data_IF_977576004514
#
_entry.id   IF_977576004514
#
_cell.length_a   1.000
_cell.length_b   1.000
_cell.length_c   1.000
_cell.angle_alpha   90.00
_cell.angle_beta   90.00
_cell.angle_gamma   90.00
#
_symmetry.space_group_name_H-M   'P 1'
#
loop_
_entity.id
_entity.type
_entity.pdbx_description
1 polymer ?
#
# COMPACT_ATOMS: atom_id res chain seq x y z
N UNK A 1 51.99 31.84 26.54
CA UNK A 1 50.85 31.22 27.63
C UNK A 1 50.31 32.36 28.66
N UNK A 2 48.91 32.15 27.91
CA UNK A 2 47.86 33.27 28.81
C UNK A 2 47.22 32.34 29.63
N UNK A 3 46.46 32.21 31.03
CA UNK A 3 45.13 31.82 31.31
C UNK A 3 44.46 33.49 31.50
N UNK A 4 42.87 32.85 31.39
CA UNK A 4 42.01 33.92 32.27
C UNK A 4 40.67 33.51 32.70
N UNK A 5 40.19 33.79 34.08
CA UNK A 5 39.09 34.00 34.73
C UNK A 5 38.13 34.70 34.31
N UNK A 6 37.15 34.13 34.23
CA UNK A 6 35.86 35.19 33.91
C UNK A 6 34.51 34.22 33.97
N UNK A 7 33.94 33.70 35.15
CA UNK A 7 32.50 32.70 34.91
C UNK A 7 31.68 33.09 36.31
N UNK A 8 32.22 34.34 36.99
CA UNK A 8 30.85 34.08 38.24
C UNK A 8 29.62 35.50 37.81
N UNK A 9 29.90 36.33 36.78
CA UNK A 9 29.19 37.27 37.14
C UNK A 9 27.30 37.12 36.03
N UNK A 10 27.49 35.58 35.86
CA UNK A 10 26.62 35.15 35.18
C UNK A 10 24.68 34.49 35.98
N UNK A 11 24.76 34.29 37.12
CA UNK A 11 23.84 33.70 37.77
C UNK A 11 23.08 34.48 38.58
N UNK A 12 22.96 35.61 38.66
CA UNK A 12 21.86 36.87 39.01
C UNK A 12 21.13 37.30 38.20
N UNK A 13 21.08 36.80 36.93
CA UNK A 13 20.07 37.44 35.57
C UNK A 13 18.94 36.79 35.18
N UNK A 14 19.23 35.06 35.91
CA UNK A 14 18.47 34.08 35.69
C UNK A 14 16.77 34.10 36.45
N UNK A 15 16.62 34.95 37.45
CA UNK A 15 15.42 35.14 38.44
C UNK A 15 14.33 35.90 37.79
N UNK A 16 14.87 36.67 36.68
CA UNK A 16 14.00 37.73 36.14
C UNK A 16 13.06 37.18 34.95
N UNK A 17 13.56 36.33 34.14
CA UNK A 17 12.95 35.40 33.59
C UNK A 17 11.27 34.94 33.08
N UNK A 18 10.75 34.17 34.32
CA UNK A 18 10.25 33.38 34.56
C UNK A 18 8.58 33.88 34.79
N UNK A 19 8.84 35.46 34.77
CA UNK A 19 7.30 35.79 34.75
C UNK A 19 6.66 36.34 33.08
N UNK A 20 7.08 35.89 32.45
CA UNK A 20 6.76 35.83 30.43
C UNK A 20 5.89 34.86 30.10
N UNK A 21 6.65 33.26 30.81
CA UNK A 21 5.96 31.94 30.34
C UNK A 21 4.55 31.56 30.31
N UNK A 22 3.63 32.38 31.29
CA UNK A 22 2.19 31.94 31.58
C UNK A 22 1.37 32.87 30.38
N UNK A 23 1.96 33.82 29.82
CA UNK A 23 0.61 34.99 29.09
C UNK A 23 0.96 34.40 27.67
N UNK A 24 1.90 33.81 27.16
CA UNK A 24 1.94 32.72 26.38
C UNK A 24 1.29 32.18 25.96
N UNK A 25 0.84 30.62 26.87
CA UNK A 25 0.39 29.56 26.90
C UNK A 25 -1.08 29.72 26.55
N UNK A 26 -1.41 31.01 27.16
CA UNK A 26 -3.03 31.18 26.60
C UNK A 26 -3.21 31.71 25.44
N UNK A 27 -2.69 32.84 25.16
CA UNK A 27 -2.71 33.01 23.90
C UNK A 27 -2.85 32.09 22.54
N UNK A 28 -1.43 30.74 22.76
CA UNK A 28 -1.37 29.90 21.98
C UNK A 28 -2.60 28.65 22.10
N UNK A 29 -2.98 28.85 23.48
CA UNK A 29 -4.31 28.08 22.93
C UNK A 29 -5.64 28.37 22.67
N UNK A 30 -5.98 29.75 22.62
CA UNK A 30 -6.54 30.51 21.93
C UNK A 30 -6.41 30.55 20.53
N UNK A 31 -5.18 30.74 20.26
CA UNK A 31 -5.40 30.82 18.64
C UNK A 31 -5.48 29.35 17.76
N UNK A 32 -5.07 28.15 18.53
CA UNK A 32 -5.39 26.89 18.13
C UNK A 32 -6.53 26.11 18.20
N UNK A 33 -7.48 27.02 18.98
CA UNK A 33 -8.80 27.06 18.99
C UNK A 33 -9.10 27.47 17.53
N UNK A 34 -9.06 28.76 17.57
CA UNK A 34 -9.56 29.71 16.22
C UNK A 34 -8.93 28.89 14.99
N UNK A 35 -7.80 28.15 15.12
CA UNK A 35 -7.19 27.69 13.90
C UNK A 35 -7.97 26.28 13.81
N UNK A 36 -9.12 25.72 14.81
CA UNK A 36 -9.42 24.30 14.59
C UNK A 36 -11.22 24.95 14.25
N UNK A 37 -11.69 25.94 14.74
CA UNK A 37 -12.67 26.35 14.30
C UNK A 37 -13.01 26.34 12.88
N UNK A 38 -11.94 27.51 12.44
CA UNK A 38 -11.90 27.92 11.07
C UNK A 38 -11.36 26.08 10.15
N UNK A 39 -10.94 25.74 10.50
CA UNK A 39 -10.55 24.91 9.59
C UNK A 39 -12.09 23.47 9.95
N UNK A 40 -12.54 23.89 10.40
CA UNK A 40 -14.46 23.34 10.68
C UNK A 40 -14.77 23.71 9.24
N UNK A 41 -14.65 24.74 9.47
CA UNK A 41 -15.86 25.80 8.70
C UNK A 41 -15.59 25.71 7.15
N UNK A 42 -14.18 25.33 6.51
CA UNK A 42 -13.75 25.10 5.65
C UNK A 42 -14.24 23.61 5.13
N UNK A 43 -14.52 22.76 6.15
CA UNK A 43 -14.63 21.44 5.47
C UNK A 43 -16.35 21.40 5.46
N UNK A 44 -16.58 22.21 6.16
CA UNK A 44 -18.51 22.62 5.97
C UNK A 44 -18.36 23.19 4.60
N UNK A 45 -18.01 24.08 4.40
CA UNK A 45 -17.83 25.16 2.94
C UNK A 45 -17.84 24.47 1.31
N UNK A 46 -16.66 23.32 2.16
CA UNK A 46 -16.46 22.27 0.88
C UNK A 46 -17.34 21.00 0.60
N UNK A 47 -18.52 20.97 1.52
CA UNK A 47 -19.26 20.00 1.50
C UNK A 47 -19.29 18.81 1.77
N UNK A 48 -17.64 18.83 2.55
CA UNK A 48 -17.64 17.57 3.39
C UNK A 48 -18.13 17.00 4.61
N UNK A 49 -18.49 18.53 4.80
CA UNK A 49 -19.28 18.08 6.42
C UNK A 49 -20.49 18.50 6.65
N UNK A 50 -21.24 17.89 7.17
CA UNK A 50 -22.56 18.56 7.38
C UNK A 50 -22.87 19.55 8.83
N UNK A 51 -23.68 20.16 8.60
CA UNK A 51 -23.39 21.16 9.96
C UNK A 51 -23.83 21.18 10.89
N UNK A 52 -24.83 19.88 11.16
CA UNK A 52 -25.41 19.00 12.32
C UNK A 52 -23.89 18.60 12.71
N UNK A 53 -22.91 17.71 11.93
CA UNK A 53 -21.81 17.20 12.25
C UNK A 53 -20.68 18.08 13.08
N UNK A 54 -20.16 19.28 12.26
CA UNK A 54 -19.89 20.49 12.72
C UNK A 54 -20.06 20.62 13.92
N UNK A 55 -20.97 20.67 14.42
CA UNK A 55 -21.82 21.56 16.03
C UNK A 55 -21.71 20.24 16.95
N UNK A 56 -21.65 18.99 16.53
CA UNK A 56 -21.67 17.97 17.28
C UNK A 56 -20.17 18.28 17.50
N UNK A 57 -19.42 18.10 17.11
CA UNK A 57 -17.81 18.04 17.03
C UNK A 57 -16.88 19.34 18.22
N UNK A 58 -17.96 20.89 17.67
CA UNK A 58 -17.58 21.52 18.76
C UNK A 58 -17.87 21.42 19.89
N UNK A 59 -19.35 20.99 20.03
CA UNK A 59 -19.96 20.41 21.26
C UNK A 59 -18.67 19.52 22.19
N UNK A 60 -18.27 18.73 21.41
CA UNK A 60 -17.38 17.92 22.29
C UNK A 60 -15.94 18.22 22.55
N UNK A 61 -15.51 19.26 21.78
CA UNK A 61 -13.84 19.76 21.83
C UNK A 61 -14.02 20.61 23.22
N UNK A 62 -15.12 21.27 23.46
CA UNK A 62 -15.54 22.04 24.61
C UNK A 62 -15.60 21.15 25.93
N UNK A 63 -16.16 20.04 25.64
CA UNK A 63 -16.51 19.24 27.21
C UNK A 63 -15.11 18.85 27.81
N UNK A 64 -13.98 18.79 26.86
CA UNK A 64 -12.74 17.65 27.47
C UNK A 64 -11.46 18.48 28.24
N UNK A 65 -12.00 19.81 28.71
CA UNK A 65 -11.13 20.58 29.22
C UNK A 65 -12.07 21.22 30.71
N UNK A 66 -12.05 21.09 32.04
CA UNK A 66 -11.27 20.84 32.55
C UNK A 66 -10.80 20.16 33.78
N UNK A 67 -9.76 19.32 34.30
CA UNK A 67 -9.66 19.31 35.64
C UNK A 67 -9.06 17.87 36.14
N UNK A 68 -8.05 17.56 36.29
CA UNK A 68 -7.19 16.29 37.10
C UNK A 68 -7.82 15.65 38.09
N UNK A 69 -7.05 14.79 39.01
CA UNK A 69 -6.92 13.80 39.86
C UNK A 69 -8.39 13.26 39.53
N UNK A 70 -7.98 11.50 39.93
CA UNK A 70 -7.92 10.97 41.27
C UNK A 70 -7.59 9.27 40.45
N UNK A 71 -5.93 9.18 40.48
CA UNK A 71 -5.16 8.45 41.62
C UNK A 71 -5.64 7.01 41.34
N UNK A 72 -4.89 6.31 40.89
CA UNK A 72 -3.66 4.68 41.19
C UNK A 72 -4.78 3.56 41.77
N UNK A 73 -4.56 2.72 41.05
CA UNK A 73 -2.86 2.03 41.38
C UNK A 73 -2.76 0.38 40.10
N UNK A 74 -1.55 1.05 39.84
CA UNK A 74 -1.04 -0.18 39.17
C UNK A 74 -0.26 -1.28 39.99
N UNK A 75 -0.09 -2.47 39.29
CA UNK A 75 1.59 -2.90 39.17
C UNK A 75 2.06 -3.05 37.69
N UNK A 76 3.25 -2.98 37.74
CA UNK A 76 4.83 -3.22 36.88
C UNK A 76 4.51 -4.44 35.91
N UNK A 77 4.31 -3.37 34.92
CA UNK A 77 5.97 -4.16 34.29
C UNK A 77 5.76 -5.67 33.03
N UNK A 78 5.64 -5.66 31.82
CA UNK A 78 6.49 -6.33 31.05
C UNK A 78 6.59 -5.49 29.59
N UNK A 79 7.29 -5.65 28.87
CA UNK A 79 6.97 -5.09 27.23
C UNK A 79 6.72 -5.74 26.43
N UNK A 80 5.77 -5.18 25.69
CA UNK A 80 5.66 -5.84 24.23
C UNK A 80 4.40 -5.13 23.76
N UNK A 81 4.34 -3.87 22.97
CA UNK A 81 3.69 -3.38 22.44
C UNK A 81 3.72 -4.30 21.04
N UNK A 82 3.38 -5.19 20.77
CA UNK A 82 2.33 -5.86 19.36
C UNK A 82 0.96 -5.33 19.14
N UNK A 83 0.86 -4.56 18.69
CA UNK A 83 -0.31 -3.99 17.98
C UNK A 83 -1.34 -4.66 18.79
N UNK A 84 -1.90 -3.78 19.98
CA UNK A 84 -2.96 -4.69 20.54
C UNK A 84 -4.56 -3.91 20.11
N UNK A 85 -4.72 -4.53 18.87
CA UNK A 85 -6.07 -3.95 18.62
C UNK A 85 -7.39 -4.62 19.74
N UNK A 86 -7.64 -3.51 21.08
CA UNK A 86 -8.64 -3.82 21.20
C UNK A 86 -10.14 -4.00 20.24
N UNK A 87 -10.24 -5.26 20.14
CA UNK A 87 -11.37 -5.53 19.30
C UNK A 87 -12.84 -5.30 20.75
N UNK A 88 -13.44 -4.46 20.34
CA UNK A 88 -15.22 -4.76 20.75
C UNK A 88 -15.36 -6.01 21.07
N UNK A 89 -15.98 -7.04 22.15
CA UNK A 89 -16.98 -7.81 21.62
C UNK A 89 -18.01 -7.54 21.10
N UNK A 90 -18.54 -8.12 19.99
CA UNK A 90 -19.80 -7.91 19.62
C UNK A 90 -20.53 -9.51 19.28
N UNK A 91 -21.42 -9.12 19.90
CA UNK A 91 -22.13 -10.47 20.09
C UNK A 91 -22.78 -10.93 18.71
N UNK A 92 -22.48 -12.63 18.77
CA UNK A 92 -22.53 -13.35 17.25
C UNK A 92 -23.97 -13.40 16.49
N UNK A 93 -25.37 -12.26 17.63
CA UNK A 93 -26.26 -12.07 16.43
C UNK A 93 -26.07 -10.81 16.08
N UNK A 94 -25.46 -9.96 16.47
CA UNK A 94 -25.05 -8.55 15.67
C UNK A 94 -23.97 -8.49 14.43
N UNK A 95 -23.25 -9.78 14.72
CA UNK A 95 -22.34 -9.94 13.46
C UNK A 95 -23.20 -10.62 12.61
N UNK A 96 -24.06 -11.45 12.83
CA UNK A 96 -24.79 -12.34 12.07
C UNK A 96 -25.85 -11.36 11.30
N UNK A 97 -26.47 -10.33 11.94
CA UNK A 97 -27.18 -9.34 11.41
C UNK A 97 -26.48 -8.25 10.49
N UNK A 98 -25.71 -7.95 11.07
CA UNK A 98 -24.38 -6.81 10.07
C UNK A 98 -23.90 -7.64 8.61
N UNK A 99 -23.68 -8.84 8.72
CA UNK A 99 -23.52 -9.85 7.65
C UNK A 99 -24.59 -9.47 6.92
N UNK A 100 -25.67 -10.09 7.06
CA UNK A 100 -26.98 -10.36 5.98
C UNK A 100 -27.35 -8.95 5.65
N UNK A 101 -27.29 -7.85 6.28
CA UNK A 101 -27.22 -6.56 5.87
C UNK A 101 -26.31 -6.23 5.39
N UNK A 102 -25.29 -6.02 5.37
CA UNK A 102 -23.85 -5.88 4.36
C UNK A 102 -24.09 -6.55 3.27
N UNK A 103 -24.46 -8.25 2.85
CA UNK A 103 -24.73 -9.07 1.55
C UNK A 103 -25.89 -8.52 1.22
N UNK A 104 -27.00 -8.05 1.73
CA UNK A 104 -27.93 -7.16 1.01
C UNK A 104 -27.60 -6.36 0.60
N UNK A 105 -26.99 -5.39 1.03
CA UNK A 105 -26.70 -4.16 0.50
C UNK A 105 -25.91 -3.73 -0.42
N UNK A 106 -24.17 -5.27 -0.60
CA UNK A 106 -23.45 -5.41 -1.62
C UNK A 106 -24.20 -5.66 -3.24
N UNK A 107 -25.52 -6.52 -2.73
CA UNK A 107 -25.97 -7.47 -3.83
C UNK A 107 -26.88 -6.36 -4.43
N UNK A 108 -27.95 -5.39 -3.51
CA UNK A 108 -28.09 -4.20 -3.82
C UNK A 108 -27.21 -3.17 -4.95
N UNK A 109 -26.44 -2.63 -4.31
CA UNK A 109 -25.18 -1.96 -4.83
C UNK A 109 -24.66 -2.59 -6.37
N UNK A 110 -24.36 -3.57 -6.05
CA UNK A 110 -23.98 -5.02 -7.04
C UNK A 110 -24.94 -4.75 -8.20
N UNK A 111 -25.97 -5.28 -7.73
CA UNK A 111 -27.28 -4.75 -9.17
C UNK A 111 -27.73 -3.07 -9.55
N UNK A 112 -27.60 -2.25 -8.83
CA UNK A 112 -27.82 -0.84 -9.18
C UNK A 112 -26.53 0.00 -9.85
N UNK A 113 -25.25 -0.71 -9.78
CA UNK A 113 -23.96 -0.36 -10.50
C UNK A 113 -23.55 -1.73 -11.33
N UNK A 114 -24.73 -2.54 -11.37
CA UNK A 114 -24.27 -3.45 -12.34
C UNK A 114 -23.33 -4.96 -11.88
N UNK A 115 -22.40 -4.55 -11.32
CA UNK A 115 -21.23 -5.61 -11.25
C UNK A 115 -21.32 -6.79 -11.59
N UNK A 116 -20.50 -7.17 -12.73
CA UNK A 116 -20.89 -9.11 -13.16
C UNK A 116 -22.30 -8.42 -14.47
N UNK A 117 -22.60 -7.72 -15.08
CA UNK A 117 -23.79 -7.64 -16.13
C UNK A 117 -22.41 -7.05 -16.97
N UNK A 118 -22.71 -7.42 -18.55
CA UNK A 118 -21.60 -7.00 -19.43
C UNK A 118 -21.73 -5.57 -19.88
N UNK A 119 -22.31 -4.67 -18.68
CA UNK A 119 -22.12 -3.07 -19.03
C UNK A 119 -22.18 -2.68 -18.18
N UNK A 120 -21.39 -3.44 -16.91
CA UNK A 120 -21.62 -2.97 -15.30
C UNK A 120 -20.02 -2.35 -15.25
N UNK A 121 -18.88 -2.63 -16.16
CA UNK A 121 -17.99 -1.93 -16.14
C UNK A 121 -17.94 -0.65 -17.08
N UNK A 122 -17.49 0.26 -16.97
CA UNK A 122 -17.32 1.60 -18.20
C UNK A 122 -17.19 1.01 -19.59
N UNK A 123 -17.62 1.44 -20.58
CA UNK A 123 -17.25 0.92 -22.00
C UNK A 123 -15.97 0.96 -22.51
N UNK A 124 -15.09 1.89 -21.79
CA UNK A 124 -13.35 1.38 -22.42
C UNK A 124 -13.13 0.24 -21.79
N UNK A 125 -13.76 -0.01 -20.50
CA UNK A 125 -12.76 -1.04 -19.86
C UNK A 125 -13.22 -2.42 -21.01
N UNK A 126 -14.16 -2.42 -21.34
CA UNK A 126 -14.84 -3.99 -22.55
C UNK A 126 -14.30 -3.84 -23.75
N UNK A 127 -13.31 -2.26 -24.21
CA UNK A 127 -12.65 -2.45 -25.21
C UNK A 127 -11.22 -3.01 -25.35
N UNK A 128 -10.48 -3.40 -23.67
CA UNK A 128 -9.30 -4.21 -23.60
C UNK A 128 -9.73 -5.56 -23.14
N UNK A 129 -9.50 -6.10 -24.42
CA UNK A 129 -8.86 -7.55 -24.07
C UNK A 129 -7.99 -8.03 -23.69
N UNK A 130 -7.35 -8.62 -22.36
CA UNK A 130 -6.31 -9.07 -22.25
C UNK A 130 -6.38 -10.81 -22.70
N UNK A 131 -5.00 -11.39 -22.78
CA UNK A 131 -5.31 -12.17 -23.84
C UNK A 131 -3.35 -12.64 -23.17
N UNK A 132 -2.91 -13.95 -23.13
CA UNK A 132 -1.45 -14.46 -22.91
C UNK A 132 -1.68 -15.44 -23.00
N UNK A 133 -0.31 -16.20 -23.06
CA UNK A 133 0.03 -17.72 -22.74
C UNK A 133 1.28 -17.43 -22.30
N UNK A 134 1.81 -18.91 -21.50
CA UNK A 134 2.89 -19.43 -20.79
C UNK A 134 3.20 -20.62 -21.11
N UNK A 135 4.22 -20.76 -21.60
CA UNK A 135 4.65 -22.10 -21.54
C UNK A 135 5.68 -22.51 -20.88
N UNK A 136 6.14 -23.86 -20.42
CA UNK A 136 7.81 -24.20 -19.57
C UNK A 136 7.78 -25.29 -20.56
N UNK A 137 9.15 -25.31 -20.85
CA UNK A 137 9.14 -26.20 -21.53
C UNK A 137 11.00 -26.81 -20.58
N UNK A 138 10.98 -28.19 -20.29
CA UNK A 138 12.33 -28.76 -19.84
C UNK A 138 12.83 -29.19 -21.03
N UNK A 139 14.23 -28.92 -21.18
CA UNK A 139 15.18 -29.95 -22.45
C UNK A 139 16.46 -30.70 -21.85
N UNK A 140 16.57 -31.83 -22.36
CA UNK A 140 17.59 -32.79 -21.94
C UNK A 140 18.43 -33.36 -22.74
N UNK A 141 19.37 -32.73 -23.30
CA UNK A 141 19.92 -33.72 -24.17
C UNK A 141 21.38 -34.17 -24.06
N UNK A 142 20.90 -35.67 -23.87
CA UNK A 142 21.81 -36.38 -22.99
C UNK A 142 23.10 -37.34 -23.85
N UNK A 143 24.47 -37.38 -23.70
CA UNK A 143 25.03 -37.66 -24.72
C UNK A 143 25.56 -39.01 -24.09
N UNK A 144 25.85 -40.17 -24.69
CA UNK A 144 26.45 -41.30 -24.36
C UNK A 144 28.13 -41.23 -24.06
N UNK A 145 28.29 -41.67 -22.48
CA UNK A 145 29.77 -41.35 -22.36
C UNK A 145 31.21 -41.93 -23.24
N UNK A 146 30.42 -43.24 -24.26
CA UNK A 146 31.63 -43.25 -25.26
C UNK A 146 31.71 -42.54 -26.61
N UNK A 147 31.33 -41.38 -26.32
CA UNK A 147 30.61 -40.70 -27.78
C UNK A 147 32.36 -40.05 -27.85
N UNK A 148 32.45 -40.33 -29.57
CA UNK A 148 33.54 -39.50 -29.95
C UNK A 148 34.05 -37.71 -29.39
N UNK A 149 34.56 -37.67 -29.36
CA UNK A 149 35.05 -36.32 -29.30
C UNK A 149 34.73 -35.48 -30.25
N UNK A 150 34.29 -33.65 -30.77
CA UNK A 150 34.31 -33.41 -31.56
C UNK A 150 35.30 -33.25 -32.34
N UNK A 151 36.59 -32.93 -32.06
CA UNK A 151 38.23 -32.94 -32.36
C UNK A 151 38.14 -34.20 -33.05
N UNK A 152 37.69 -35.05 -32.77
CA UNK A 152 37.55 -37.04 -33.45
C UNK A 152 36.51 -36.63 -34.64
N UNK A 153 35.64 -36.29 -34.44
CA UNK A 153 34.58 -36.07 -35.51
C UNK A 153 35.19 -35.47 -36.76
N UNK A 154 35.61 -34.21 -36.48
CA UNK A 154 36.24 -33.22 -37.16
C UNK A 154 37.21 -34.44 -38.36
N UNK A 155 38.00 -34.96 -37.92
CA UNK A 155 39.07 -35.77 -38.85
C UNK A 155 38.21 -36.67 -39.65
N UNK A 156 36.55 -37.02 -39.41
CA UNK A 156 36.16 -37.59 -40.12
C UNK A 156 34.91 -36.94 -41.53
N UNK A 157 35.50 -35.22 -40.79
CA UNK A 157 34.57 -34.58 -41.68
C UNK A 157 33.62 -34.07 -40.95
N UNK A 158 32.78 -34.29 -39.96
CA UNK A 158 31.65 -34.16 -39.29
C UNK A 158 32.10 -32.96 -38.13
N UNK A 159 31.39 -31.95 -38.26
CA UNK A 159 32.20 -30.84 -37.46
C UNK A 159 30.29 -30.76 -36.76
N UNK A 160 30.85 -30.19 -35.21
CA UNK A 160 29.44 -31.18 -34.16
C UNK A 160 30.55 -29.85 -33.31
N UNK A 161 29.46 -29.08 -32.49
CA UNK A 161 30.26 -28.24 -31.58
C UNK A 161 30.85 -29.20 -30.43
N UNK A 162 29.12 -29.92 -30.25
CA UNK A 162 29.44 -30.74 -28.87
C UNK A 162 29.27 -32.20 -29.18
N UNK A 163 29.48 -33.24 -28.51
CA UNK A 163 29.08 -34.70 -28.88
C UNK A 163 29.26 -35.71 -27.26
N UNK A 164 29.93 -34.99 -26.41
CA UNK A 164 30.08 -35.77 -25.10
C UNK A 164 29.20 -35.00 -23.83
N UNK A 165 29.18 -33.41 -23.63
CA UNK A 165 28.67 -33.08 -22.45
C UNK A 165 27.07 -33.12 -22.74
N UNK A 166 26.68 -33.27 -21.44
CA UNK A 166 24.76 -33.35 -21.67
C UNK A 166 24.91 -31.86 -21.07
N UNK A 167 23.03 -31.59 -22.09
CA UNK A 167 22.91 -30.08 -21.59
C UNK A 167 21.48 -30.27 -21.21
N UNK A 168 21.27 -29.49 -19.92
CA UNK A 168 19.77 -29.38 -19.55
C UNK A 168 19.92 -27.82 -19.34
N UNK A 169 18.28 -27.75 -20.04
CA UNK A 169 17.52 -26.65 -20.41
C UNK A 169 16.46 -26.52 -19.63
N UNK A 170 16.55 -25.09 -18.59
CA UNK A 170 15.00 -25.07 -18.12
C UNK A 170 14.27 -23.68 -19.12
N UNK A 171 13.26 -23.71 -20.04
CA UNK A 171 13.10 -22.45 -20.76
C UNK A 171 11.59 -21.94 -20.21
N UNK A 172 11.34 -20.86 -20.44
CA UNK A 172 10.03 -20.61 -19.45
C UNK A 172 9.98 -19.54 -20.46
N UNK A 173 8.42 -19.21 -21.04
CA UNK A 173 8.24 -18.12 -22.07
C UNK A 173 6.71 -17.64 -21.54
N UNK A 174 6.62 -16.31 -21.79
CA UNK A 174 5.63 -16.09 -20.98
C UNK A 174 5.02 -14.80 -22.43
N UNK A 175 3.76 -14.69 -22.96
CA UNK A 175 3.40 -13.73 -23.68
C UNK A 175 2.09 -13.04 -23.19
N UNK A 176 1.57 -12.11 -23.21
CA UNK A 176 1.14 -10.91 -22.62
C UNK A 176 0.77 -10.10 -24.07
N UNK A 177 -0.58 -10.79 -24.58
CA UNK A 177 -1.39 -9.45 -25.71
C UNK A 177 -2.44 -8.53 -24.76
N UNK A 178 -2.02 -7.17 -25.08
CA UNK A 178 -3.51 -6.14 -25.19
C UNK A 178 -4.15 -5.86 -26.12
N UNK A 179 -5.03 -6.29 -26.62
CA UNK A 179 -5.91 -5.60 -27.65
C UNK A 179 -7.12 -4.52 -27.46
N UNK A 180 -7.21 -3.60 -28.28
CA UNK A 180 -7.92 -2.72 -28.15
C UNK A 180 -8.97 -2.31 -28.75
N UNK A 181 -9.93 -2.47 -28.93
CA UNK A 181 -11.13 -2.23 -30.02
C UNK A 181 -11.63 -0.69 -30.02
N UNK A 182 -10.31 0.16 -31.20
CA UNK A 182 -10.92 1.76 -31.34
C UNK A 182 -11.83 2.42 -31.80
N UNK A 183 -12.11 1.25 -33.16
CA UNK A 183 -13.92 1.61 -33.41
C UNK A 183 -14.30 0.40 -34.15
N UNK A 184 -15.36 0.35 -34.28
CA UNK A 184 -16.34 -0.87 -35.17
C UNK A 184 -15.07 -2.09 -35.90
N UNK A 185 -14.55 -1.06 -36.91
CA UNK A 185 -13.61 -1.75 -37.93
C UNK A 185 -12.17 -1.95 -37.23
N UNK A 186 -12.18 -1.08 -36.42
CA UNK A 186 -10.51 -0.80 -36.24
C UNK A 186 -10.01 -1.54 -34.83
N UNK A 187 -9.05 -3.02 -34.64
CA UNK A 187 -8.59 -3.47 -33.43
C UNK A 187 -7.03 -2.47 -33.64
N UNK A 188 -6.42 -2.33 -32.46
CA UNK A 188 -4.91 -2.04 -32.55
C UNK A 188 -4.94 -3.13 -31.33
N UNK A 189 -3.03 -3.58 -31.02
CA UNK A 189 -3.15 -4.68 -30.18
C UNK A 189 -1.64 -4.18 -30.06
N UNK A 190 -1.12 -4.56 -28.59
CA UNK A 190 -0.03 -4.46 -28.43
C UNK A 190 0.26 -5.86 -28.11
N UNK A 191 1.51 -6.64 -28.29
CA UNK A 191 2.09 -7.84 -27.27
C UNK A 191 3.21 -8.17 -26.75
N UNK A 192 3.64 -8.30 -25.59
CA UNK A 192 4.96 -8.49 -25.26
C UNK A 192 5.18 -10.21 -25.19
N UNK A 193 6.54 -10.16 -24.99
CA UNK A 193 6.97 -12.01 -25.05
C UNK A 193 8.61 -11.78 -24.47
N UNK A 194 8.38 -12.81 -23.54
CA UNK A 194 9.72 -13.30 -22.89
C UNK A 194 10.50 -14.28 -23.86
N UNK A 195 11.44 -14.48 -23.47
CA UNK A 195 12.66 -15.35 -23.94
C UNK A 195 13.19 -14.96 -25.04
N UNK A 196 13.58 -16.48 -25.88
CA UNK A 196 14.66 -16.26 -26.77
C UNK A 196 14.11 -16.57 -28.62
N UNK A 197 14.22 -15.52 -29.74
CA UNK A 197 13.93 -15.82 -30.45
C UNK A 197 14.14 -16.69 -31.63
N UNK A 198 14.78 -18.13 -31.14
CA UNK A 198 15.75 -18.63 -31.82
C UNK A 198 14.81 -19.79 -31.93
N UNK A 199 13.93 -19.83 -30.26
CA UNK A 199 13.16 -21.06 -30.24
C UNK A 199 11.74 -20.92 -29.82
N UNK A 200 10.99 -21.88 -29.58
CA UNK A 200 9.34 -21.72 -29.72
C UNK A 200 9.52 -21.31 -27.95
N UNK A 201 10.02 -21.59 -27.11
CA UNK A 201 10.34 -21.07 -26.09
C UNK A 201 11.30 -20.30 -25.34
#
# INVERSE_FOLDING_TARGET
>A
MKIKMTRIAAILALTFACQGAQAGEKQEMEALRQTTLNLIEALVQQGLLTRDKADMLIKSATITQPAAQQAQSEPTAQAANANVVRVQYVPESVKREIREQIKGEVLAQAKSERWGDPGAMPDWVSRFKLSGDVRLRLQEDLFQKDNATPAQLALFGINVDNSTENRERALLRVRLGMGIKVADDWTAGLRLTTGSTTGPV
#
